data_IF_245885375344
#
_entry.id   IF_245885375344
#
_cell.length_a   1.000
_cell.length_b   1.000
_cell.length_c   1.000
_cell.angle_alpha   90.00
_cell.angle_beta   90.00
_cell.angle_gamma   90.00
#
_symmetry.space_group_name_H-M   'P 1'
#
loop_
_entity.id
_entity.type
_entity.pdbx_description
1 polymer ?
#
# COMPACT_ATOMS: atom_id res chain seq x y z
N UNK A 1 -9.15 -1.57 -12.09
CA UNK A 1 -9.01 -0.80 -11.42
C UNK A 1 -8.97 -1.31 -9.90
N UNK A 2 -7.53 -1.24 -9.35
CA UNK A 2 -7.71 -1.85 -8.25
C UNK A 2 -6.69 -0.90 -7.17
N UNK A 3 -6.97 -0.69 -5.95
CA UNK A 3 -6.21 0.11 -5.48
C UNK A 3 -5.88 -1.08 -3.66
N UNK A 4 -4.55 -0.81 -3.32
CA UNK A 4 -3.89 -1.69 -2.00
C UNK A 4 -3.59 -0.89 -1.20
N UNK A 5 -4.34 -0.23 -0.47
CA UNK A 5 -4.29 0.56 0.80
C UNK A 5 -3.67 -0.44 2.27
N UNK A 6 -2.77 -0.04 2.76
CA UNK A 6 -2.00 -0.56 3.88
C UNK A 6 -2.42 -0.05 5.25
N UNK A 7 -2.07 1.43 5.40
CA UNK A 7 -2.39 1.95 6.40
C UNK A 7 -3.81 2.99 7.23
N UNK A 8 -4.97 2.46 6.02
CA UNK A 8 -6.24 3.12 6.63
C UNK A 8 -7.46 1.49 6.82
N UNK A 9 -8.01 1.58 7.62
CA UNK A 9 -8.89 0.85 8.01
C UNK A 9 -10.03 0.76 6.87
N UNK A 10 -10.06 -0.42 6.77
CA UNK A 10 -10.86 -1.08 5.34
C UNK A 10 -11.83 -0.31 5.01
N UNK A 11 -12.92 0.14 6.25
CA UNK A 11 -14.03 0.81 6.24
C UNK A 11 -14.28 2.24 6.12
N UNK A 12 -13.23 2.95 6.45
CA UNK A 12 -13.02 4.12 6.01
C UNK A 12 -12.63 4.57 4.62
N UNK A 13 -11.77 3.70 3.87
CA UNK A 13 -11.53 3.47 2.58
C UNK A 13 -12.91 3.05 1.54
N UNK A 14 -13.26 2.34 2.45
CA UNK A 14 -14.87 2.23 1.30
C UNK A 14 -16.15 3.15 1.51
N UNK A 15 -15.81 3.71 2.35
CA UNK A 15 -16.94 5.23 2.60
C UNK A 15 -16.01 6.09 1.98
N UNK A 16 -15.23 6.25 1.66
CA UNK A 16 -14.23 7.17 1.04
C UNK A 16 -14.21 7.31 -0.92
N UNK A 17 -14.44 6.18 -1.08
CA UNK A 17 -14.32 5.18 -2.36
C UNK A 17 -16.30 5.83 -2.56
N UNK A 18 -16.93 5.07 -1.78
CA UNK A 18 -18.29 5.25 -1.62
C UNK A 18 -19.14 7.17 -2.19
N UNK A 19 -18.16 7.43 -1.20
CA UNK A 19 -17.96 9.07 -0.91
C UNK A 19 -18.04 9.70 -2.49
N UNK A 20 -16.58 9.24 -3.08
CA UNK A 20 -16.38 9.66 -4.51
C UNK A 20 -16.96 8.83 -5.54
N UNK A 21 -18.28 8.30 -5.04
CA UNK A 21 -18.80 7.60 -6.83
C UNK A 21 -17.93 6.39 -7.26
N UNK A 22 -16.67 6.13 -6.29
CA UNK A 22 -15.89 5.06 -7.26
C UNK A 22 -16.23 3.41 -6.86
N UNK A 23 -16.43 2.88 -7.82
CA UNK A 23 -16.74 1.26 -7.82
C UNK A 23 -15.63 0.88 -6.96
N UNK A 24 -16.16 0.23 -5.71
CA UNK A 24 -15.59 -0.60 -5.00
C UNK A 24 -15.28 -2.03 -5.53
N UNK A 25 -15.90 -2.75 -6.46
CA UNK A 25 -15.91 -3.53 -6.61
C UNK A 25 -14.74 -4.75 -7.27
N UNK A 26 -13.72 -3.58 -7.75
CA UNK A 26 -12.04 -3.81 -8.27
C UNK A 26 -11.27 -3.52 -7.22
N UNK A 27 -11.62 -3.10 -6.51
CA UNK A 27 -10.71 -2.70 -5.63
C UNK A 27 -10.30 -3.85 -4.62
N UNK A 28 -9.22 -3.91 -4.35
CA UNK A 28 -8.70 -5.38 -3.16
C UNK A 28 -8.04 -4.39 -1.85
N UNK A 29 -8.18 -4.09 -0.97
CA UNK A 29 -7.55 -3.95 0.25
C UNK A 29 -7.20 -5.06 0.90
N UNK A 30 -5.39 -4.12 1.26
CA UNK A 30 -4.98 -5.05 2.26
C UNK A 30 -4.93 -4.13 4.07
N UNK A 31 -5.54 -4.92 4.81
CA UNK A 31 -5.71 -4.04 5.78
C UNK A 31 -4.78 -4.37 7.22
N UNK A 32 -3.44 -3.63 7.47
CA UNK A 32 -2.66 -4.01 8.20
C UNK A 32 -2.66 -3.13 9.42
N UNK A 33 -3.69 -2.92 10.18
CA UNK A 33 -3.84 -1.82 11.41
C UNK A 33 -5.35 -2.90 12.19
N UNK A 34 -6.38 -3.01 11.21
CA UNK A 34 -7.60 -3.46 11.98
C UNK A 34 -7.16 -4.81 12.26
N UNK A 35 -7.66 -5.42 13.79
CA UNK A 35 -7.92 -6.57 14.06
C UNK A 35 -9.23 -6.90 14.15
N UNK A 36 -8.42 -7.67 13.30
CA UNK A 36 -9.99 -8.91 13.25
C UNK A 36 -10.14 -10.06 14.14
N UNK A 37 -11.27 -11.12 14.38
CA UNK A 37 -11.20 -12.18 14.15
C UNK A 37 -10.48 -13.57 13.11
N UNK A 38 -9.54 -14.43 13.46
CA UNK A 38 -8.99 -15.20 12.39
C UNK A 38 -10.58 -15.74 11.21
N UNK A 39 -11.21 -15.74 11.72
CA UNK A 39 -12.36 -16.38 10.88
C UNK A 39 -13.20 -14.75 9.91
N UNK A 40 -12.66 -13.83 10.71
CA UNK A 40 -13.64 -12.32 9.72
C UNK A 40 -12.63 -12.63 8.44
N UNK A 41 -13.85 -13.17 7.20
CA UNK A 41 -13.96 -12.94 5.86
C UNK A 41 -14.83 -11.54 5.20
N UNK A 42 -14.35 -10.60 4.55
CA UNK A 42 -14.26 -9.57 4.11
C UNK A 42 -14.50 -9.47 2.99
N UNK A 43 -15.21 -9.35 1.89
CA UNK A 43 -15.12 -9.47 0.73
C UNK A 43 -14.46 -8.74 0.23
N UNK A 44 -13.29 -9.03 -1.11
CA UNK A 44 -11.97 -7.93 -1.34
C UNK A 44 -11.41 -7.12 -0.27
N UNK A 45 -11.25 -7.77 1.29
CA UNK A 45 -10.05 -7.31 1.99
C UNK A 45 -9.23 -8.72 2.58
N UNK A 46 -8.00 -8.28 3.14
CA UNK A 46 -7.08 -8.87 3.46
C UNK A 46 -6.43 -8.70 4.81
N UNK A 47 -6.65 -8.99 6.04
CA UNK A 47 -6.48 -8.84 7.15
C UNK A 47 -4.82 -9.17 7.44
N UNK A 48 -4.07 -8.56 7.87
CA UNK A 48 -2.12 -9.05 7.65
C UNK A 48 -2.31 -8.89 9.39
N UNK A 49 -2.69 -8.32 10.18
CA UNK A 49 -2.98 -8.39 12.22
C UNK A 49 -1.81 -7.75 12.72
N UNK A 50 -0.89 -7.31 11.68
CA UNK A 50 0.23 -6.21 11.95
C UNK A 50 1.37 -5.29 11.10
N UNK A 51 1.25 -4.16 10.57
CA UNK A 51 1.55 -3.39 9.97
C UNK A 51 3.42 -3.99 10.45
N UNK A 52 3.93 -4.52 11.14
CA UNK A 52 5.19 -4.69 11.61
C UNK A 52 5.72 -5.49 11.01
N UNK A 53 4.73 -6.79 10.14
CA UNK A 53 5.51 -7.83 9.26
C UNK A 53 5.24 -7.60 7.52
N UNK A 54 6.18 -6.96 8.05
CA UNK A 54 6.31 -6.80 5.87
C UNK A 54 6.51 -8.10 4.71
N UNK A 55 7.04 -9.12 5.36
CA UNK A 55 7.12 -10.43 4.92
C UNK A 55 4.91 -10.53 4.22
N UNK A 56 4.31 -10.18 5.76
CA UNK A 56 3.16 -10.84 5.66
C UNK A 56 1.86 -9.86 4.51
N UNK A 57 2.67 -7.96 4.44
CA UNK A 57 1.94 -7.59 3.70
C UNK A 57 2.80 -7.51 2.41
N UNK A 58 4.03 -8.15 2.36
CA UNK A 58 4.48 -8.66 0.81
C UNK A 58 3.51 -9.92 -0.05
N UNK A 59 3.17 -11.06 0.86
CA UNK A 59 2.37 -11.83 0.54
C UNK A 59 1.08 -11.55 0.07
N UNK A 60 0.32 -10.67 0.71
CA UNK A 60 -0.87 -10.56 0.86
C UNK A 60 -0.93 -9.80 -0.53
N UNK A 61 0.12 -8.75 -0.97
CA UNK A 61 0.48 -8.02 -2.16
C UNK A 61 0.36 -8.60 -3.11
N UNK A 62 1.01 -10.07 -3.11
CA UNK A 62 1.34 -10.74 -4.44
C UNK A 62 -0.12 -11.91 -4.42
N UNK A 63 -0.83 -11.92 -3.72
CA UNK A 63 -2.24 -12.94 -3.76
C UNK A 63 -2.93 -11.63 -4.51
N UNK A 64 -3.41 -10.28 -3.87
CA UNK A 64 -3.71 -9.39 -3.85
C UNK A 64 -3.90 -9.24 -5.70
N UNK A 65 -3.01 -9.21 -6.13
CA UNK A 65 -2.17 -8.81 -7.56
C UNK A 65 -2.48 -10.15 -8.70
N UNK A 66 -2.60 -11.19 -7.79
CA UNK A 66 -2.89 -12.73 -8.37
C UNK A 66 -4.48 -12.61 -8.95
N UNK A 67 -4.82 -12.45 -7.86
CA UNK A 67 -6.74 -12.80 -7.54
C UNK A 67 -7.39 -11.68 -8.96
N UNK A 68 -6.80 -10.64 -9.37
CA UNK A 68 -7.40 -9.51 -10.18
C UNK A 68 -7.45 -10.45 -11.51
N UNK A 69 -8.39 -10.59 -12.39
CA UNK A 69 -8.44 -11.15 -13.53
C UNK A 69 -8.43 -9.98 -14.90
N UNK A 70 -8.13 -8.78 -14.31
CA UNK A 70 -8.07 -7.16 -15.22
C UNK A 70 -6.82 -6.94 -15.58
N UNK A 71 -6.74 -6.80 -16.85
CA UNK A 71 -5.24 -6.20 -17.77
C UNK A 71 -4.57 -5.04 -16.82
N UNK A 72 -5.81 -4.13 -16.68
CA UNK A 72 -5.34 -2.64 -15.87
C UNK A 72 -5.53 -3.06 -14.38
N UNK A 73 -4.28 -2.98 -13.78
CA UNK A 73 -3.92 -3.16 -12.48
C UNK A 73 -2.67 -1.97 -12.13
N UNK A 74 -3.22 -1.25 -10.79
CA UNK A 74 -2.57 -0.35 -9.96
C UNK A 74 -2.45 -0.93 -8.49
N UNK A 75 -1.32 -0.83 -8.06
CA UNK A 75 -0.93 -0.22 -6.75
C UNK A 75 -0.73 1.36 -6.13
N UNK A 76 -1.16 0.95 -5.07
CA UNK A 76 -1.07 2.35 -4.50
C UNK A 76 -1.22 2.21 -2.88
N UNK A 77 0.23 2.75 -2.45
CA UNK A 77 0.77 2.31 -1.17
C UNK A 77 0.57 3.55 -0.74
N UNK A 78 -0.34 4.22 0.28
CA UNK A 78 -0.83 5.32 1.34
C UNK A 78 -0.49 4.15 3.01
N UNK A 79 0.28 4.70 3.39
CA UNK A 79 1.58 5.73 3.45
C UNK A 79 3.26 4.83 3.99
N UNK A 80 4.19 5.61 3.49
CA UNK A 80 5.48 4.41 3.80
C UNK A 80 5.52 5.13 5.06
N UNK A 81 5.23 6.02 6.02
CA UNK A 81 5.04 6.42 6.47
C UNK A 81 4.71 5.79 8.01
N UNK A 82 3.28 5.24 8.12
CA UNK A 82 3.06 3.88 8.45
C UNK A 82 4.01 2.97 8.77
N UNK A 83 4.25 2.47 7.84
CA UNK A 83 5.89 1.41 8.10
C UNK A 83 7.12 1.80 9.20
N UNK A 84 7.61 3.18 8.91
CA UNK A 84 8.45 3.73 9.58
C UNK A 84 7.83 4.00 11.11
N UNK A 85 6.64 3.95 11.42
CA UNK A 85 5.52 3.94 13.00
C UNK A 85 6.46 2.83 13.52
N UNK A 86 6.66 1.52 13.09
CA UNK A 86 6.74 0.31 13.84
C UNK A 86 8.68 -0.90 13.12
N UNK A 87 8.84 0.37 11.85
CA UNK A 87 10.12 -0.73 11.37
C UNK A 87 11.48 0.67 11.21
N UNK A 88 12.12 0.28 11.61
CA UNK A 88 13.76 0.79 11.40
C UNK A 88 13.86 1.39 9.73
N UNK A 89 13.94 2.75 9.49
CA UNK A 89 13.90 3.29 8.45
C UNK A 89 14.64 2.50 7.00
N UNK A 90 16.46 1.69 7.55
CA UNK A 90 16.82 0.90 6.74
C UNK A 90 16.32 0.09 6.48
N UNK A 91 14.94 -0.61 7.24
CA UNK A 91 14.01 -2.01 6.40
C UNK A 91 13.25 -1.56 5.44
N UNK A 92 12.58 -0.13 6.39
CA UNK A 92 11.14 0.06 4.87
C UNK A 92 12.05 0.64 4.05
N UNK A 93 12.98 1.39 3.83
CA UNK A 93 14.14 1.22 2.34
C UNK A 93 13.86 0.27 1.72
N UNK A 94 14.52 -0.95 2.01
CA UNK A 94 14.68 -2.16 1.48
C UNK A 94 13.56 -2.86 1.40
N UNK A 95 12.08 -2.80 2.11
CA UNK A 95 10.99 -3.34 1.52
C UNK A 95 10.35 -2.56 0.53
N UNK A 96 10.85 -0.78 -0.04
CA UNK A 96 10.10 0.12 -0.69
C UNK A 96 10.88 -0.74 -1.81
N UNK A 97 12.20 -1.06 -1.79
CA UNK A 97 13.23 -1.89 -2.73
C UNK A 97 12.50 -2.52 -3.62
N UNK A 98 12.70 -3.82 -2.84
CA UNK A 98 11.79 -5.10 -2.96
C UNK A 98 9.98 -4.74 -3.41
N UNK A 99 9.41 -3.75 -3.25
CA UNK A 99 7.74 -3.50 -3.56
C UNK A 99 7.77 -2.90 -4.85
N UNK A 100 9.00 -2.10 -5.39
CA UNK A 100 9.87 -1.35 -6.54
C UNK A 100 9.47 -2.57 -7.67
N UNK A 101 10.57 -2.99 -7.04
CA UNK A 101 11.19 -4.49 -8.17
C UNK A 101 9.91 -5.49 -8.62
N UNK A 102 8.86 -6.02 -7.08
CA UNK A 102 7.48 -6.90 -7.94
C UNK A 102 6.79 -6.22 -8.38
N UNK A 103 6.38 -4.69 -8.66
CA UNK A 103 5.55 -3.90 -8.84
C UNK A 103 5.94 -3.85 -10.48
N UNK A 104 7.47 -4.02 -11.24
CA UNK A 104 7.82 -3.91 -12.10
C UNK A 104 7.42 -5.46 -12.90
N UNK A 105 7.66 -6.49 -12.00
CA UNK A 105 7.70 -7.83 -12.20
C UNK A 105 6.20 -8.03 -12.29
N UNK A 106 5.15 -7.73 -11.84
CA UNK A 106 4.05 -7.93 -11.92
C UNK A 106 3.02 -6.93 -13.31
N UNK A 107 4.12 -6.33 -13.94
CA UNK A 107 3.45 -5.01 -14.84
C UNK A 107 2.56 -4.16 -14.70
N UNK A 108 2.38 -3.53 -13.10
CA UNK A 108 1.54 -3.11 -12.97
C UNK A 108 2.24 -1.38 -12.22
N UNK A 109 0.90 -0.90 -12.58
CA UNK A 109 1.73 0.84 -12.00
C UNK A 109 1.72 0.95 -10.60
N UNK A 110 2.14 1.48 -9.80
CA UNK A 110 2.21 1.94 -8.71
C UNK A 110 2.49 3.06 -8.52
N UNK A 111 1.43 3.44 -7.11
CA UNK A 111 1.94 4.62 -6.61
C UNK A 111 1.98 4.55 -5.14
N UNK A 112 2.92 5.23 -4.37
CA UNK A 112 3.56 4.82 -3.36
C UNK A 112 3.64 6.36 -2.70
N UNK A 113 3.36 6.99 -1.90
CA UNK A 113 2.57 7.95 -0.55
C UNK A 113 3.65 8.02 0.17
N UNK A 114 3.95 9.10 0.57
CA UNK A 114 5.06 9.61 1.88
C UNK A 114 4.30 11.05 2.46
N UNK A 115 4.58 11.14 3.70
CA UNK A 115 4.13 12.63 3.96
C UNK A 115 5.56 13.24 4.47
N UNK A 116 5.87 14.22 3.85
CA UNK A 116 6.92 14.65 4.44
C UNK A 116 7.59 15.39 5.51
N UNK A 117 6.61 15.68 5.76
CA UNK A 117 7.03 16.01 7.66
C UNK A 117 6.97 15.18 8.38
N UNK A 118 6.81 13.74 8.30
CA UNK A 118 7.47 12.78 9.27
C UNK A 118 7.83 11.56 8.30
N UNK A 119 8.72 12.02 7.24
CA UNK A 119 9.65 11.25 6.75
C UNK A 119 11.21 11.85 6.76
N UNK A 120 12.05 10.83 7.17
CA UNK A 120 13.56 10.98 7.14
C UNK A 120 13.63 11.60 5.47
N UNK A 121 14.17 12.90 5.59
CA UNK A 121 14.76 13.38 3.54
C UNK A 121 15.69 12.13 3.17
N UNK A 122 16.39 11.58 3.79
CA UNK A 122 17.20 10.41 3.37
C UNK A 122 16.27 9.04 2.81
N UNK A 123 15.53 8.92 3.77
CA UNK A 123 14.61 7.84 3.27
C UNK A 123 13.94 8.39 1.89
N UNK A 124 13.48 9.70 1.77
CA UNK A 124 12.75 10.20 0.93
C UNK A 124 13.49 10.52 -0.70
N UNK A 125 14.91 10.68 -0.59
CA UNK A 125 15.78 10.64 -1.28
C UNK A 125 16.09 9.07 -1.93
N UNK A 126 16.72 7.94 -0.62
CA UNK A 126 16.19 6.80 -1.74
C UNK A 126 15.07 6.17 -2.11
N UNK A 127 14.46 6.27 -1.72
CA UNK A 127 12.84 6.13 -2.15
C UNK A 127 12.19 6.51 -4.04
N UNK A 128 13.05 7.76 -4.12
CA UNK A 128 13.02 8.28 -5.33
C UNK A 128 14.23 7.87 -6.11
N UNK A 129 15.30 7.23 -5.97
CA UNK A 129 15.93 6.46 -6.54
C UNK A 129 15.20 4.88 -7.23
N UNK A 130 14.47 4.69 -6.22
CA UNK A 130 13.58 3.06 -6.74
C UNK A 130 12.47 3.56 -7.91
N UNK A 131 11.64 4.69 -7.78
CA UNK A 131 10.27 5.20 -8.69
C UNK A 131 10.92 5.98 -9.65
N UNK A 132 10.19 5.83 -10.89
CA UNK A 132 10.09 6.20 -12.65
C UNK A 132 10.03 7.85 -12.46
N UNK A 133 9.56 7.91 -10.96
CA UNK A 133 9.01 9.45 -11.13
C UNK A 133 8.30 9.74 -9.48
N UNK A 134 8.88 11.31 -9.56
CA UNK A 134 8.53 11.80 -8.19
C UNK A 134 7.44 12.92 -8.06
N UNK A 135 6.46 12.81 -7.20
CA UNK A 135 5.27 14.38 -7.51
C UNK A 135 5.13 14.55 -6.03
N UNK A 136 5.94 15.91 -5.81
CA UNK A 136 5.46 16.66 -4.69
C UNK A 136 4.29 17.49 -4.89
N UNK A 137 3.34 17.08 -3.97
CA UNK A 137 2.19 17.83 -3.63
C UNK A 137 2.28 18.96 -2.21
N UNK A 138 2.49 20.15 -2.95
CA UNK A 138 3.10 21.02 -1.70
C UNK A 138 1.19 21.89 -1.44
N UNK A 139 0.96 22.40 -0.10
CA UNK A 139 0.04 23.31 0.64
C UNK A 139 0.75 24.39 0.73
N UNK A 140 0.61 25.37 0.76
CA UNK A 140 1.18 26.42 0.88
C UNK A 140 1.87 26.41 2.76
#
# INVERSE_FOLDING_TARGET
>A
MSIVTLNKPFDVMQSLLKQNKIDSGLVIFIDGITRVSENTKIKNCLFIGSPEKLSDISVAMDQAVKALQTKDKFIFFDSINTLSVFNKPGTVAKFVYFLAGKIREWKVRGVIISIKKDADDSLIDELTQFCDSRIDLGGN
#
